data_IF_314923011157
#
_entry.id   IF_314923011157
#
_cell.length_a   1.000
_cell.length_b   1.000
_cell.length_c   1.000
_cell.angle_alpha   90.00
_cell.angle_beta   90.00
_cell.angle_gamma   90.00
#
_symmetry.space_group_name_H-M   'P 1'
#
loop_
_entity.id
_entity.type
_entity.pdbx_description
1 polymer ?
#
# COMPACT_ATOMS: atom_id res chain seq x y z
N UNK A 1 76.13 48.22 8.59
CA UNK A 1 76.83 47.85 7.77
C UNK A 1 76.74 46.33 7.32
N UNK A 2 76.66 47.05 5.89
CA UNK A 2 76.68 45.69 4.99
C UNK A 2 75.36 44.88 4.66
N UNK A 3 74.47 45.72 3.80
CA UNK A 3 74.31 45.12 2.25
C UNK A 3 74.31 43.63 1.60
N UNK A 4 73.84 43.38 0.72
CA UNK A 4 73.39 43.86 -0.68
C UNK A 4 72.23 43.19 -1.37
N UNK A 5 71.73 44.04 -2.25
CA UNK A 5 70.98 43.72 -3.14
C UNK A 5 70.75 42.33 -3.94
N UNK A 6 69.77 41.79 -4.16
CA UNK A 6 69.46 41.44 -5.68
C UNK A 6 68.51 40.10 -5.90
N UNK A 7 67.71 40.75 -7.27
CA UNK A 7 67.11 40.26 -8.05
C UNK A 7 65.42 40.02 -7.54
N UNK A 8 64.80 40.04 -8.41
CA UNK A 8 64.46 39.83 -10.30
C UNK A 8 62.94 40.59 -10.24
N UNK A 9 62.40 41.32 -10.94
CA UNK A 9 61.01 41.46 -11.92
C UNK A 9 60.75 40.39 -12.27
N UNK A 10 59.56 40.33 -13.13
CA UNK A 10 58.25 40.82 -12.99
C UNK A 10 57.13 39.74 -13.38
N UNK A 11 56.25 40.50 -13.04
CA UNK A 11 54.43 40.12 -13.77
C UNK A 11 54.50 38.86 -14.34
N UNK A 12 53.57 38.11 -13.63
CA UNK A 12 52.19 37.01 -14.23
C UNK A 12 51.05 37.80 -14.11
N UNK A 13 50.25 38.39 -14.98
CA UNK A 13 48.57 38.63 -15.04
C UNK A 13 48.06 37.46 -15.60
N UNK A 14 47.28 37.04 -14.65
CA UNK A 14 46.09 36.11 -14.88
C UNK A 14 44.67 36.66 -13.67
N UNK A 15 43.93 36.98 -14.85
CA UNK A 15 42.37 36.99 -14.59
C UNK A 15 41.82 35.87 -13.66
N UNK A 16 41.26 36.88 -12.23
CA UNK A 16 40.37 36.31 -11.21
C UNK A 16 39.03 36.84 -11.62
N UNK A 17 38.40 36.65 -11.97
CA UNK A 17 36.97 37.03 -12.22
C UNK A 17 36.30 36.62 -11.25
N UNK A 18 35.90 37.76 -10.28
CA UNK A 18 34.49 37.80 -9.52
C UNK A 18 34.12 36.18 -8.17
N UNK A 19 35.07 36.11 -7.28
CA UNK A 19 34.64 35.13 -6.30
C UNK A 19 33.59 35.85 -5.17
N UNK A 20 32.33 35.30 -5.78
CA UNK A 20 31.41 36.10 -5.32
C UNK A 20 31.11 35.49 -3.92
N UNK A 21 31.58 36.73 -2.73
CA UNK A 21 30.88 37.01 -1.61
C UNK A 21 29.88 36.71 -1.25
N UNK A 22 29.47 35.66 -0.16
CA UNK A 22 28.61 35.80 1.16
C UNK A 22 27.39 35.80 0.89
N UNK A 23 26.65 34.08 0.94
CA UNK A 23 25.29 34.41 1.37
C UNK A 23 25.47 33.12 2.75
N UNK A 24 24.44 33.44 3.63
CA UNK A 24 24.44 32.80 4.85
C UNK A 24 23.45 31.70 4.53
N UNK A 25 23.94 30.49 5.03
CA UNK A 25 23.18 29.35 5.20
C UNK A 25 21.51 29.90 5.84
N UNK A 26 20.37 30.03 5.58
CA UNK A 26 19.00 29.28 5.87
C UNK A 26 18.47 28.56 5.07
N UNK A 27 18.19 27.12 5.64
CA UNK A 27 17.75 26.08 5.13
C UNK A 27 17.10 26.49 3.93
N UNK A 28 16.73 26.13 2.83
CA UNK A 28 15.89 25.52 1.66
C UNK A 28 15.17 24.59 2.27
N UNK A 29 14.63 24.32 3.51
CA UNK A 29 13.08 23.57 3.79
C UNK A 29 12.86 23.04 2.65
N UNK A 30 13.00 22.00 1.97
CA UNK A 30 12.29 21.44 1.28
C UNK A 30 11.40 20.80 1.51
N UNK A 31 10.58 20.59 0.99
CA UNK A 31 9.11 20.46 1.61
C UNK A 31 9.82 18.82 1.47
N UNK A 32 9.76 18.41 2.60
CA UNK A 32 9.97 16.46 3.27
C UNK A 32 8.13 16.01 2.12
N UNK A 33 7.77 16.51 0.97
CA UNK A 33 7.13 15.48 0.29
C UNK A 33 7.75 14.66 -0.74
N UNK A 34 8.68 13.78 -0.58
CA UNK A 34 9.10 12.36 -0.99
C UNK A 34 7.38 12.16 -1.86
N UNK A 35 7.11 12.12 -2.83
CA UNK A 35 6.17 11.75 -3.81
C UNK A 35 6.45 10.45 -3.84
N UNK A 36 5.37 9.45 -2.63
CA UNK A 36 5.46 8.31 -2.70
C UNK A 36 4.39 7.98 -4.12
N UNK A 37 4.41 7.88 -4.75
CA UNK A 37 3.56 6.90 -5.88
C UNK A 37 3.12 5.93 -5.35
N UNK A 38 2.00 6.37 -4.42
CA UNK A 38 1.67 4.82 -3.94
C UNK A 38 0.84 4.13 -5.00
N UNK A 39 1.45 2.49 -5.13
CA UNK A 39 1.43 1.74 -5.90
C UNK A 39 -0.72 1.39 -5.80
N UNK A 40 -0.93 2.05 -7.02
CA UNK A 40 -1.99 1.30 -7.61
C UNK A 40 -2.38 -0.01 -7.63
N UNK A 41 -2.96 -0.78 -7.07
CA UNK A 41 -3.14 -2.22 -6.89
C UNK A 41 -4.44 -3.45 -7.42
N UNK A 42 -4.24 -4.00 -8.26
CA UNK A 42 -5.72 -4.50 -9.17
C UNK A 42 -6.04 -5.94 -8.15
N UNK A 43 -7.06 -5.93 -7.65
CA UNK A 43 -8.12 -6.90 -7.47
C UNK A 43 -8.68 -7.64 -8.05
N UNK A 44 -8.33 -9.13 -8.47
CA UNK A 44 -9.49 -9.83 -9.04
C UNK A 44 -10.10 -10.65 -8.34
N UNK A 45 -11.53 -10.52 -8.08
CA UNK A 45 -12.46 -11.15 -7.84
C UNK A 45 -13.31 -12.68 -8.31
N UNK A 46 -13.04 -13.64 -7.97
CA UNK A 46 -13.92 -15.08 -8.57
C UNK A 46 -14.55 -15.76 -8.10
N UNK A 47 -15.61 -16.51 -8.20
CA UNK A 47 -16.22 -15.45 -9.05
C UNK A 47 -17.26 -14.06 -8.40
N UNK A 48 -17.60 -13.08 -9.08
CA UNK A 48 -17.86 -13.04 -10.38
C UNK A 48 -16.73 -12.40 -11.52
N UNK A 49 -15.67 -12.76 -11.10
CA UNK A 49 -14.41 -12.38 -12.40
C UNK A 49 -14.41 -10.91 -12.24
N UNK A 50 -14.84 -10.14 -11.54
CA UNK A 50 -14.61 -8.57 -11.39
C UNK A 50 -13.48 -8.29 -11.02
N UNK A 51 -12.73 -7.39 -11.49
CA UNK A 51 -11.29 -6.96 -11.01
C UNK A 51 -11.77 -5.54 -11.16
N UNK A 52 -11.29 -5.09 -9.82
CA UNK A 52 -11.03 -3.73 -9.25
C UNK A 52 -10.02 -2.92 -9.33
N UNK A 53 -10.04 -1.62 -9.53
CA UNK A 53 -8.15 -0.73 -9.25
C UNK A 53 -8.74 0.17 -8.29
N UNK A 54 -7.62 -0.07 -6.96
CA UNK A 54 -7.76 0.46 -5.87
C UNK A 54 -6.66 1.33 -5.67
N UNK A 55 -7.20 2.41 -5.19
CA UNK A 55 -6.01 3.61 -5.18
C UNK A 55 -5.66 3.63 -3.32
N UNK A 56 -4.53 3.52 -2.56
CA UNK A 56 -4.57 3.38 -1.87
C UNK A 56 -4.93 4.77 -1.07
N UNK A 57 -4.63 5.81 -1.34
CA UNK A 57 -5.31 6.86 -0.59
C UNK A 57 -6.76 6.97 -0.82
N UNK A 58 -7.45 5.98 -1.35
CA UNK A 58 -8.76 5.94 -1.91
C UNK A 58 -9.46 5.05 -0.93
N UNK A 59 -9.25 4.60 0.39
CA UNK A 59 -9.68 3.66 0.60
C UNK A 59 -10.70 3.92 1.60
N UNK A 60 -12.34 3.10 0.98
CA UNK A 60 -13.75 3.19 1.89
C UNK A 60 -13.48 3.65 3.24
N UNK A 61 -13.97 4.26 3.59
CA UNK A 61 -14.20 4.30 5.47
C UNK A 61 -14.76 3.04 5.96
N UNK A 62 -13.94 2.30 6.32
CA UNK A 62 -13.91 0.97 7.00
C UNK A 62 -14.80 0.70 7.90
N UNK A 63 -16.76 0.43 7.21
CA UNK A 63 -17.27 0.33 8.19
C UNK A 63 -17.54 -1.24 8.49
N UNK A 64 -16.88 -2.13 7.74
CA UNK A 64 -17.16 -3.03 8.25
C UNK A 64 -16.03 -4.29 8.07
N UNK A 65 -14.67 -3.69 8.50
CA UNK A 65 -14.09 -4.02 9.08
C UNK A 65 -12.35 -3.54 8.89
N UNK A 66 -11.10 -4.00 9.06
CA UNK A 66 -10.01 -2.72 9.33
C UNK A 66 -9.96 -2.21 7.98
N UNK A 67 -9.58 -0.65 8.00
CA UNK A 67 -9.78 0.21 6.92
C UNK A 67 -8.78 -0.62 5.89
N UNK A 68 -9.10 -0.74 4.58
CA UNK A 68 -8.47 -1.42 3.16
C UNK A 68 -8.39 -2.79 3.72
N UNK A 69 -9.17 -3.41 4.02
CA UNK A 69 -9.56 -4.92 4.10
C UNK A 69 -10.28 -5.62 2.62
N UNK A 70 -9.83 -6.52 2.50
CA UNK A 70 -10.48 -6.98 1.06
C UNK A 70 -11.66 -6.75 1.44
N UNK A 71 -12.69 -6.79 2.10
CA UNK A 71 -13.98 -6.73 2.36
C UNK A 71 -14.49 -5.48 2.57
N UNK A 72 -13.86 -4.11 2.55
CA UNK A 72 -14.50 -3.12 2.65
C UNK A 72 -14.34 -2.53 1.03
N UNK A 73 -13.08 -3.01 0.50
CA UNK A 73 -13.07 -3.08 -0.64
C UNK A 73 -14.01 -3.67 -1.93
N UNK A 74 -14.09 -5.20 -1.75
CA UNK A 74 -15.25 -5.70 -1.85
C UNK A 74 -16.79 -5.11 -2.16
N UNK A 75 -17.13 -4.54 -0.71
CA UNK A 75 -18.47 -4.38 -0.69
C UNK A 75 -18.28 -2.65 -1.39
N UNK A 76 -17.51 -1.91 -1.53
CA UNK A 76 -17.42 -0.99 -2.47
C UNK A 76 -17.54 -0.63 -3.57
N UNK A 77 -17.55 -2.01 -3.96
CA UNK A 77 -17.41 -2.15 -5.61
C UNK A 77 -18.36 -2.96 -5.59
N UNK A 78 -19.99 -3.52 -4.96
CA UNK A 78 -20.88 -4.38 -5.41
C UNK A 78 -20.68 -5.66 -5.14
N UNK A 79 -19.40 -6.27 -4.80
CA UNK A 79 -19.27 -7.27 -4.40
C UNK A 79 -19.93 -7.78 -3.08
N UNK A 80 -20.90 -8.41 -2.64
CA UNK A 80 -21.63 -8.82 -1.59
C UNK A 80 -20.87 -10.14 -1.15
N UNK A 81 -19.93 -10.28 0.06
CA UNK A 81 -19.27 -11.13 1.07
C UNK A 81 -19.98 -10.95 2.43
N UNK A 82 -20.68 -12.31 3.00
CA UNK A 82 -21.11 -12.26 3.90
C UNK A 82 -20.34 -12.21 5.20
N UNK A 83 -20.82 -11.34 5.83
CA UNK A 83 -20.32 -10.63 6.72
C UNK A 83 -20.84 -10.49 8.17
N UNK A 84 -21.78 -11.41 8.85
CA UNK A 84 -22.24 -11.79 9.74
C UNK A 84 -22.10 -10.90 11.11
N UNK A 85 -20.74 -11.04 11.61
CA UNK A 85 -20.16 -10.22 12.66
C UNK A 85 -19.43 -8.63 12.39
N UNK A 86 -19.98 -8.13 11.68
CA UNK A 86 -19.48 -6.89 11.12
C UNK A 86 -18.29 -6.69 10.95
N UNK A 87 -17.69 -7.61 10.68
CA UNK A 87 -15.68 -7.66 10.02
C UNK A 87 -14.75 -7.24 11.62
N UNK A 88 -15.33 -8.22 12.71
CA UNK A 88 -14.31 -8.29 13.41
C UNK A 88 -13.52 -9.70 13.88
N UNK A 89 -14.00 -10.43 12.82
CA UNK A 89 -12.63 -11.30 12.48
C UNK A 89 -13.48 -12.69 13.82
N UNK A 90 -14.24 -12.71 13.90
CA UNK A 90 -14.79 -13.86 14.60
C UNK A 90 -16.11 -15.43 14.17
N UNK A 91 -16.68 -14.98 13.17
CA UNK A 91 -17.84 -15.55 12.44
C UNK A 91 -17.11 -16.51 10.93
N UNK A 92 -16.14 -16.15 11.09
CA UNK A 92 -15.67 -17.29 9.62
C UNK A 92 -16.26 -17.02 8.17
N UNK A 93 -17.74 -16.25 8.15
CA UNK A 93 -18.41 -16.34 6.87
C UNK A 93 -17.88 -15.34 6.02
N UNK A 94 -16.79 -14.37 6.21
CA UNK A 94 -16.04 -13.25 5.11
C UNK A 94 -14.80 -14.68 4.82
N UNK A 95 -14.84 -15.36 4.75
CA UNK A 95 -13.61 -16.43 4.40
C UNK A 95 -13.47 -16.63 3.16
N UNK A 96 -12.30 -16.56 2.46
CA UNK A 96 -12.00 -16.31 1.04
C UNK A 96 -11.13 -16.90 0.84
N UNK A 97 -10.89 -17.57 -0.46
CA UNK A 97 -9.74 -18.39 -0.68
C UNK A 97 -8.72 -17.43 -1.76
N UNK A 98 -7.51 -17.39 -1.58
CA UNK A 98 -6.51 -16.07 -2.36
C UNK A 98 -5.87 -17.29 -3.11
N UNK A 99 -6.39 -16.99 -4.32
CA UNK A 99 -5.74 -17.53 -5.48
C UNK A 99 -4.57 -17.58 -6.29
N UNK A 100 -4.06 -16.05 -5.84
CA UNK A 100 -2.62 -15.50 -6.29
C UNK A 100 -2.31 -14.17 -5.89
N UNK A 101 -1.22 -13.93 -5.03
CA UNK A 101 -0.73 -12.38 -4.67
C UNK A 101 -1.41 -12.64 -2.63
N UNK A 102 -0.60 -13.97 -2.20
CA UNK A 102 -0.79 -13.87 -1.16
C UNK A 102 0.17 -13.13 -0.22
N UNK A 103 1.31 -12.99 -0.85
CA UNK A 103 2.47 -12.40 -0.42
C UNK A 103 2.25 -10.59 -0.50
N UNK A 104 1.28 -10.39 -1.19
CA UNK A 104 0.82 -8.78 -1.13
C UNK A 104 -0.75 -8.22 -0.42
N UNK A 105 -0.77 -9.75 0.53
CA UNK A 105 -1.59 -9.26 1.86
C UNK A 105 -0.80 -9.00 3.50
N UNK A 106 -1.54 -8.39 4.03
CA UNK A 106 -1.09 -8.67 5.21
C UNK A 106 -0.74 -9.82 6.03
N UNK A 107 0.49 -10.03 6.62
CA UNK A 107 -0.12 -11.50 7.66
C UNK A 107 -1.21 -11.82 8.57
N UNK A 108 -1.62 -13.21 8.62
CA UNK A 108 -2.45 -14.00 9.32
C UNK A 108 -2.29 -13.38 10.58
N UNK A 109 -3.19 -13.37 11.83
CA UNK A 109 -2.77 -12.67 13.25
C UNK A 109 -3.62 -14.23 13.56
N UNK A 110 -3.01 -14.44 14.56
CA UNK A 110 -3.65 -16.03 15.30
C UNK A 110 -5.28 -16.05 15.75
N UNK A 111 -5.54 -15.16 16.06
CA UNK A 111 -7.04 -15.23 16.29
C UNK A 111 -7.78 -15.20 15.36
N UNK A 112 -7.09 -15.10 13.87
CA UNK A 112 -8.05 -15.28 12.65
C UNK A 112 -7.75 -16.88 12.13
N UNK A 113 -6.57 -17.12 12.18
CA UNK A 113 -6.29 -18.30 12.18
C UNK A 113 -7.18 -19.61 12.88
N UNK A 114 -7.00 -19.47 14.21
CA UNK A 114 -8.40 -20.28 15.12
C UNK A 114 -9.83 -20.24 14.55
N UNK A 115 -10.37 -19.42 13.57
CA UNK A 115 -11.46 -19.25 13.24
C UNK A 115 -11.92 -19.58 12.04
N UNK A 116 -10.42 -19.36 10.64
CA UNK A 116 -10.37 -20.05 9.74
C UNK A 116 -10.38 -21.55 9.70
N UNK A 117 -9.62 -22.43 10.73
CA UNK A 117 -9.51 -23.67 11.14
C UNK A 117 -11.15 -24.52 11.85
N UNK A 118 -11.70 -23.78 12.05
CA UNK A 118 -13.22 -24.02 12.19
C UNK A 118 -14.26 -23.92 10.74
N UNK A 119 -13.77 -23.24 9.81
CA UNK A 119 -14.33 -22.98 8.63
C UNK A 119 -14.65 -24.11 7.82
N UNK A 120 -15.45 -24.39 6.85
CA UNK A 120 -15.42 -25.39 5.75
C UNK A 120 -14.90 -25.27 4.72
N UNK A 121 -14.25 -26.10 4.40
CA UNK A 121 -13.53 -25.89 2.89
C UNK A 121 -11.79 -25.03 3.18
N UNK A 122 -11.41 -25.29 4.43
CA UNK A 122 -10.38 -24.30 4.50
C UNK A 122 -8.73 -25.03 3.95
N UNK A 123 -8.37 -24.06 3.25
CA UNK A 123 -7.58 -24.38 2.55
C UNK A 123 -5.85 -23.85 3.00
N UNK A 124 -4.67 -23.84 2.96
CA UNK A 124 -3.37 -22.82 3.08
C UNK A 124 -3.30 -21.31 2.56
N UNK A 125 -4.26 -21.12 1.96
CA UNK A 125 -4.35 -20.16 1.35
C UNK A 125 -5.94 -19.30 1.44
N UNK A 126 -6.05 -19.64 2.74
CA UNK A 126 -7.58 -19.14 3.25
C UNK A 126 -7.37 -17.87 4.16
N UNK A 127 -7.62 -16.76 4.31
CA UNK A 127 -7.78 -15.46 4.75
C UNK A 127 -9.52 -15.16 5.09
N UNK A 128 -9.06 -14.55 5.81
CA UNK A 128 -11.19 -13.70 6.43
C UNK A 128 -10.44 -12.25 5.65
N UNK A 129 -11.15 -12.42 5.02
CA UNK A 129 -11.40 -10.88 4.01
C UNK A 129 -11.51 -9.87 4.90
N UNK A 130 -12.43 -10.08 5.85
CA UNK A 130 -12.48 -8.20 6.59
C UNK A 130 -11.11 -8.28 7.72
N UNK A 131 -10.46 -8.78 7.78
CA UNK A 131 -8.71 -9.05 8.78
C UNK A 131 -7.98 -8.98 7.44
N UNK A 132 -7.49 -9.39 6.30
CA UNK A 132 -6.43 -9.23 4.97
C UNK A 132 -6.58 -7.89 4.63
N UNK A 133 -5.54 -7.10 4.99
CA UNK A 133 -5.33 -5.70 4.47
C UNK A 133 -4.96 -6.35 3.06
N UNK A 134 -5.14 -5.29 2.22
CA UNK A 134 -4.44 -5.35 0.54
C UNK A 134 -3.17 -4.80 0.50
N UNK A 135 -2.00 -4.44 0.05
CA UNK A 135 -0.94 -3.71 0.08
C UNK A 135 -0.59 -4.19 -1.72
N UNK A 136 -0.87 -4.75 -2.60
CA UNK A 136 -0.80 -4.99 -4.17
C UNK A 136 -1.70 -5.95 -4.73
N UNK A 137 -1.32 -6.57 -5.96
CA UNK A 137 -2.38 -7.12 -6.56
C UNK A 137 -2.61 -8.31 -5.87
N UNK A 138 -3.98 -8.95 -6.15
CA UNK A 138 -4.36 -10.00 -5.55
C UNK A 138 -5.52 -10.60 -6.09
N UNK A 139 -5.58 -11.89 -6.67
CA UNK A 139 -6.63 -12.68 -6.96
C UNK A 139 -7.46 -13.56 -6.02
N UNK A 140 -8.24 -13.45 -5.50
CA UNK A 140 -9.02 -13.74 -4.95
C UNK A 140 -10.43 -15.05 -5.11
N UNK A 141 -10.67 -15.76 -4.42
CA UNK A 141 -12.00 -16.80 -5.02
C UNK A 141 -13.02 -16.66 -3.87
N UNK A 142 -14.04 -16.12 -4.34
CA UNK A 142 -15.23 -16.63 -2.68
C UNK A 142 -16.00 -17.18 -3.23
N UNK A 143 -15.77 -17.67 -1.56
CA UNK A 143 -16.55 -19.80 -2.51
C UNK A 143 -18.13 -19.22 -2.26
N UNK A 144 -18.94 -20.48 -2.91
CA UNK A 144 -20.56 -20.24 -3.16
C UNK A 144 -21.49 -20.12 -2.27
N UNK A 145 -20.82 -20.78 -0.92
CA UNK A 145 -21.68 -20.45 0.01
C UNK A 145 -21.61 -18.92 0.94
N UNK A 146 -20.50 -17.97 0.52
CA UNK A 146 -20.48 -16.74 1.20
C UNK A 146 -20.90 -15.62 0.11
N UNK A 147 -21.51 -15.64 -1.14
CA UNK A 147 -21.69 -15.08 -1.90
C UNK A 147 -23.38 -15.41 -1.99
N UNK A 148 -23.91 -14.36 -1.65
CA UNK A 148 -25.49 -13.74 -1.60
C UNK A 148 -25.74 -13.52 -3.61
N UNK A 149 -26.27 -14.34 -4.11
CA UNK A 149 -26.55 -14.22 -5.48
C UNK A 149 -27.63 -13.10 -5.42
N UNK A 150 -27.36 -11.94 -5.11
CA UNK A 150 -28.05 -11.09 -5.85
C UNK A 150 -27.67 -10.71 -7.00
N UNK A 151 -27.59 -11.16 -8.03
CA UNK A 151 -27.24 -10.57 -9.57
C UNK A 151 -28.27 -10.23 -10.08
N UNK A 152 -29.46 -9.80 -9.12
CA UNK A 152 -30.66 -8.77 -10.16
C UNK A 152 -29.72 -7.39 -10.56
N UNK A 153 -29.06 -6.93 -12.00
CA UNK A 153 -29.11 -5.62 -12.46
C UNK A 153 -29.72 -5.18 -12.94
N UNK A 154 -31.25 -5.03 -12.42
CA UNK A 154 -31.86 -4.55 -13.32
C UNK A 154 -31.69 -3.01 -13.90
#
# INVERSE_FOLDING_TARGET
MLGMVSMVEPQATGSFCFCCSRLPGTGDRLPFRTRTIMPKYKITFNPPGKTVVVDSDALPAGKHGRPGSLLDIALANDIHIEHACGGVGVCGTCHVIVTEGMANLSPADDDEMDVVDQVPGVTLESRLACMAIVQGDVSVNVPAWNRNAVSEKS
#
